data_IF_293507683367
#
_entry.id   IF_293507683367
#
_cell.length_a   1.000
_cell.length_b   1.000
_cell.length_c   1.000
_cell.angle_alpha   90.00
_cell.angle_beta   90.00
_cell.angle_gamma   90.00
#
_symmetry.space_group_name_H-M   'P 1'
#
loop_
_entity.id
_entity.type
_entity.pdbx_description
1 polymer ?
#
# COMPACT_ATOMS: atom_id res chain seq x y z
N UNK A 1 6.70 5.15 11.34
CA UNK A 1 5.99 3.98 11.55
C UNK A 1 6.47 2.37 10.55
N UNK A 2 5.81 1.46 10.84
CA UNK A 2 6.34 -0.13 9.78
C UNK A 2 4.76 -0.64 9.54
N UNK A 3 3.88 -0.06 8.77
CA UNK A 3 2.65 -1.04 8.61
C UNK A 3 3.03 -1.11 7.70
N UNK A 4 1.86 -2.64 6.83
CA UNK A 4 1.38 -3.42 5.93
C UNK A 4 0.28 -3.94 5.66
N UNK A 5 -0.76 -3.32 6.19
CA UNK A 5 -2.07 -3.82 5.99
C UNK A 5 -3.08 -2.85 5.43
N UNK A 6 -4.08 -3.57 5.17
CA UNK A 6 -5.36 -2.34 4.59
C UNK A 6 -5.79 -1.72 5.08
N UNK A 7 -6.37 -1.60 6.91
CA UNK A 7 -6.48 -0.88 7.44
C UNK A 7 -5.18 -0.12 8.61
N UNK A 8 -4.43 -0.79 8.92
CA UNK A 8 -3.50 -0.01 9.34
C UNK A 8 -2.70 0.67 8.71
N UNK A 9 -2.49 1.52 7.25
CA UNK A 9 -1.38 2.34 6.88
C UNK A 9 -2.24 3.37 7.19
N UNK A 10 -3.78 3.30 6.20
CA UNK A 10 -4.60 4.40 6.64
C UNK A 10 -4.88 4.99 8.21
N UNK A 11 -4.86 4.12 8.78
CA UNK A 11 -5.11 4.38 10.55
C UNK A 11 -4.04 4.87 11.07
N UNK A 12 -2.74 4.40 10.73
CA UNK A 12 -1.68 5.29 11.02
C UNK A 12 -1.08 6.50 10.29
N UNK A 13 -1.44 6.82 9.66
CA UNK A 13 -1.50 7.78 8.30
C UNK A 13 -2.26 9.20 9.02
N UNK A 14 -3.52 8.79 9.46
CA UNK A 14 -4.49 9.74 10.60
C UNK A 14 -3.54 9.85 11.92
N UNK A 15 -3.14 8.87 12.73
CA UNK A 15 -2.49 9.08 13.28
C UNK A 15 -1.72 10.31 13.88
N UNK A 16 -0.35 9.96 12.57
CA UNK A 16 0.20 10.49 12.19
C UNK A 16 -0.06 12.29 12.37
N UNK A 17 -1.09 12.52 11.34
CA UNK A 17 -1.64 13.47 11.32
C UNK A 17 -2.03 14.37 12.74
N UNK A 18 -2.75 13.67 13.46
CA UNK A 18 -3.37 13.98 14.91
C UNK A 18 -2.09 13.66 15.95
N UNK A 19 -0.96 13.15 16.00
CA UNK A 19 -0.05 13.39 16.79
C UNK A 19 0.70 14.32 16.44
N UNK A 20 0.70 14.43 15.17
CA UNK A 20 1.56 15.37 14.65
C UNK A 20 3.47 15.28 14.68
N UNK A 21 3.80 14.53 15.16
CA UNK A 21 5.64 14.62 15.68
C UNK A 21 5.99 13.88 13.75
N UNK A 22 7.64 14.26 13.93
CA UNK A 22 8.61 13.87 12.94
C UNK A 22 8.12 12.10 12.38
N UNK A 23 8.04 12.27 11.60
CA UNK A 23 7.58 10.67 10.99
C UNK A 23 8.06 10.39 9.42
N UNK A 24 8.37 9.10 9.65
CA UNK A 24 8.52 8.30 8.66
C UNK A 24 7.98 6.90 8.27
N UNK A 25 7.14 6.89 7.19
CA UNK A 25 6.96 5.39 7.00
C UNK A 25 7.50 4.54 6.20
N UNK A 26 7.56 3.15 6.55
CA UNK A 26 8.52 2.56 5.90
C UNK A 26 7.47 0.74 5.49
N UNK A 27 6.65 0.83 4.86
CA UNK A 27 6.01 0.13 4.54
C UNK A 27 6.64 -1.50 4.64
N UNK A 28 6.12 -2.90 4.77
CA UNK A 28 6.72 -4.53 5.02
C UNK A 28 6.60 -4.70 3.23
N UNK A 29 6.52 -3.86 2.41
CA UNK A 29 6.13 -4.37 1.06
C UNK A 29 5.68 -5.43 0.43
N UNK A 30 5.46 -5.54 -0.69
CA UNK A 30 4.27 -6.34 -1.66
C UNK A 30 5.19 -7.53 -1.46
N UNK A 31 4.39 -8.88 -1.81
CA UNK A 31 4.68 -10.24 -1.80
C UNK A 31 5.00 -10.26 -3.50
N UNK A 32 5.59 -11.23 -3.73
CA UNK A 32 5.94 -11.57 -4.93
C UNK A 32 4.87 -12.46 -5.51
N UNK A 33 4.83 -12.43 -6.92
CA UNK A 33 3.87 -13.23 -7.82
C UNK A 33 4.37 -14.61 -7.53
N UNK A 34 3.26 -15.13 -7.43
CA UNK A 34 3.04 -16.56 -7.88
C UNK A 34 3.63 -17.31 -9.12
N UNK A 35 3.40 -18.35 -9.07
CA UNK A 35 3.05 -18.98 -10.60
C UNK A 35 3.09 -20.38 -10.59
N UNK A 36 1.79 -20.55 -11.28
CA UNK A 36 0.94 -21.71 -11.60
C UNK A 36 0.85 -22.18 -13.01
N UNK A 37 1.67 -23.18 -13.26
CA UNK A 37 1.10 -24.07 -14.41
C UNK A 37 2.31 -23.16 -15.69
N UNK A 38 3.09 -22.41 -15.16
CA UNK A 38 3.98 -21.60 -15.95
C UNK A 38 3.25 -20.27 -16.09
N UNK A 39 2.20 -19.69 -15.63
CA UNK A 39 1.38 -18.19 -15.33
C UNK A 39 2.07 -17.77 -14.31
N UNK A 40 2.27 -16.69 -14.05
CA UNK A 40 1.95 -15.39 -12.86
C UNK A 40 0.59 -15.38 -12.69
N UNK A 41 0.12 -15.60 -11.30
CA UNK A 41 -0.85 -15.17 -10.43
C UNK A 41 -0.43 -14.56 -8.98
N UNK A 42 -1.21 -14.04 -8.35
CA UNK A 42 -1.94 -13.37 -7.20
C UNK A 42 -3.15 -13.71 -6.72
N UNK A 43 -2.89 -13.18 -5.50
CA UNK A 43 -4.61 -13.15 -5.04
C UNK A 43 -6.00 -13.70 -5.80
N UNK A 44 -5.86 -12.50 -6.67
CA UNK A 44 -7.11 -12.81 -7.68
C UNK A 44 -7.12 -14.05 -8.22
N UNK A 45 -6.14 -14.73 -8.26
CA UNK A 45 -5.59 -15.86 -9.57
C UNK A 45 -6.52 -16.87 -8.53
N UNK A 46 -6.75 -17.18 -7.43
CA UNK A 46 -6.93 -17.97 -6.68
C UNK A 46 -8.80 -17.36 -6.59
N UNK A 47 -9.14 -16.76 -6.13
CA UNK A 47 -10.51 -16.63 -6.39
C UNK A 47 -11.02 -16.70 -7.51
N UNK A 48 -10.59 -16.70 -8.92
CA UNK A 48 -10.51 -17.25 -10.28
C UNK A 48 -10.60 -18.91 -10.05
N UNK A 49 -9.99 -19.10 -9.40
CA UNK A 49 -9.95 -20.99 -9.16
C UNK A 49 -10.75 -21.66 -8.72
N UNK A 50 -11.34 -20.51 -7.21
CA UNK A 50 -12.73 -21.47 -6.28
C UNK A 50 -14.26 -21.24 -7.72
N UNK A 51 -13.90 -19.86 -8.13
CA UNK A 51 -14.94 -20.09 -9.24
C UNK A 51 -15.22 -20.94 -10.09
N UNK A 52 -13.98 -20.99 -10.75
CA UNK A 52 -13.91 -22.25 -12.09
C UNK A 52 -13.63 -23.72 -11.48
N UNK A 53 -13.73 -23.91 -10.56
CA UNK A 53 -13.81 -24.98 -9.17
C UNK A 53 -15.47 -25.28 -9.11
N UNK A 54 -16.41 -24.36 -8.82
CA UNK A 54 -17.44 -24.27 -8.77
C UNK A 54 -18.55 -24.13 -9.75
N UNK A 55 -17.65 -24.23 -11.02
CA UNK A 55 -18.27 -24.00 -12.34
C UNK A 55 -18.01 -25.54 -13.23
N UNK A 56 -17.24 -26.26 -12.52
CA UNK A 56 -16.76 -27.68 -12.92
C UNK A 56 -15.71 -27.51 -14.37
N UNK A 57 -15.30 -26.50 -14.36
CA UNK A 57 -14.54 -26.19 -15.43
C UNK A 57 -12.22 -26.39 -15.30
N UNK A 58 -12.15 -26.63 -13.98
CA UNK A 58 -11.25 -26.90 -12.78
C UNK A 58 -11.21 -28.01 -12.12
N UNK A 59 -10.46 -28.45 -11.79
CA UNK A 59 -10.42 -29.72 -10.75
C UNK A 59 -9.59 -29.62 -9.45
N UNK A 60 -10.07 -30.30 -8.16
CA UNK A 60 -9.77 -30.27 -7.02
C UNK A 60 -8.29 -30.17 -6.94
N UNK A 61 -7.21 -30.49 -7.58
CA UNK A 61 -5.81 -30.91 -7.85
C UNK A 61 -5.49 -29.53 -8.34
N UNK A 62 -5.84 -29.29 -9.34
CA UNK A 62 -5.61 -27.64 -9.67
C UNK A 62 -5.97 -26.49 -8.75
N UNK A 63 -6.86 -26.69 -8.07
CA UNK A 63 -7.10 -25.56 -6.65
C UNK A 63 -6.06 -25.78 -5.74
N UNK A 64 -5.45 -26.89 -5.28
CA UNK A 64 -4.94 -27.08 -4.41
C UNK A 64 -3.55 -26.66 -4.35
N UNK A 65 -3.09 -26.72 -6.18
CA UNK A 65 -2.02 -25.92 -6.90
C UNK A 65 -1.79 -24.49 -6.51
N UNK A 66 -3.16 -23.99 -6.95
CA UNK A 66 -3.22 -22.42 -6.55
C UNK A 66 -2.95 -22.39 -5.37
N UNK A 67 -3.81 -22.82 -4.32
CA UNK A 67 -3.57 -22.47 -3.32
C UNK A 67 -2.04 -22.47 -2.30
N UNK A 68 -1.33 -23.70 -3.10
CA UNK A 68 0.18 -24.04 -2.81
C UNK A 68 1.28 -22.41 -2.87
N UNK A 69 1.11 -22.27 -4.23
CA UNK A 69 1.51 -21.48 -5.07
C UNK A 69 1.57 -20.14 -5.24
N UNK A 70 -0.20 -19.87 -5.02
CA UNK A 70 -0.67 -18.47 -5.62
C UNK A 70 0.31 -17.35 -4.32
N UNK A 71 0.36 -17.44 -3.28
CA UNK A 71 1.09 -16.45 -2.50
C UNK A 71 2.69 -17.14 -2.04
N UNK A 72 3.33 -16.97 -2.93
CA UNK A 72 4.67 -17.54 -2.05
C UNK A 72 4.91 -16.84 -1.44
N UNK A 73 4.93 -16.07 -1.10
CA UNK A 73 6.17 -15.28 -0.10
C UNK A 73 5.18 -13.88 0.61
N UNK A 74 6.24 -13.50 2.27
CA UNK A 74 5.71 -12.52 3.08
C UNK A 74 5.70 -11.40 2.47
N UNK A 75 4.59 -10.24 2.68
CA UNK A 75 4.49 -9.10 1.85
C UNK A 75 2.85 -8.59 2.31
N UNK A 76 2.33 -7.54 1.83
CA UNK A 76 1.34 -7.34 1.50
C UNK A 76 0.55 -8.37 0.09
N UNK A 77 -0.50 -7.55 -0.56
CA UNK A 77 -0.75 -8.42 -1.68
C UNK A 77 -0.34 -7.43 -2.40
N UNK A 78 0.36 -8.54 -3.40
CA UNK A 78 0.82 -8.33 -5.09
C UNK A 78 -0.05 -7.65 -6.01
N UNK A 79 -1.32 -7.69 -5.97
CA UNK A 79 -2.67 -7.97 -7.28
C UNK A 79 -3.09 -6.07 -6.51
N UNK A 80 -2.69 -5.34 -6.30
CA UNK A 80 -3.24 -3.31 -5.71
C UNK A 80 -4.03 -3.82 -5.48
N UNK A 81 -4.57 -4.16 -4.01
CA UNK A 81 -5.28 -4.24 -3.51
C UNK A 81 -5.49 -3.46 -2.44
N UNK A 82 -5.70 -3.08 -1.64
CA UNK A 82 -5.61 -1.85 -0.28
C UNK A 82 -4.68 -1.93 0.13
N UNK A 83 -4.10 -2.85 1.01
CA UNK A 83 -2.69 -2.54 1.42
C UNK A 83 -1.73 -2.18 0.39
N UNK A 84 -1.45 -2.95 -0.23
CA UNK A 84 -0.41 -2.06 -2.08
C UNK A 84 -0.97 -1.02 -2.13
N UNK A 85 -1.82 -0.80 -2.77
CA UNK A 85 -2.76 0.94 -2.91
C UNK A 85 -1.88 1.15 -1.67
N UNK A 86 -2.43 1.71 -0.43
CA UNK A 86 -2.31 2.36 0.40
C UNK A 86 -0.51 2.38 0.72
N UNK A 87 0.39 1.39 0.56
CA UNK A 87 1.82 1.78 0.55
C UNK A 87 2.52 2.59 -0.50
N UNK A 88 1.70 2.55 -1.65
CA UNK A 88 1.69 3.47 -2.65
C UNK A 88 1.42 4.78 -2.62
N UNK A 89 0.38 5.24 -1.96
CA UNK A 89 -0.31 5.90 -1.86
C UNK A 89 0.29 6.76 -0.60
N UNK A 90 0.95 6.21 0.15
CA UNK A 90 1.55 6.44 1.31
C UNK A 90 3.13 7.16 0.80
N UNK A 91 3.69 6.79 -0.33
CA UNK A 91 5.07 7.40 -1.09
C UNK A 91 4.65 9.03 -2.10
N UNK A 92 3.40 8.91 -2.90
CA UNK A 92 2.66 9.95 -3.40
C UNK A 92 2.55 11.04 -2.16
N UNK A 93 1.72 10.75 -0.27
CA UNK A 93 1.56 11.53 0.12
C UNK A 93 2.90 12.28 0.82
N UNK A 94 4.44 11.74 0.39
CA UNK A 94 5.24 12.42 0.66
C UNK A 94 5.44 11.51 1.94
N UNK A 95 5.05 10.69 2.86
CA UNK A 95 5.26 10.17 4.30
C UNK A 95 6.12 9.26 4.20
N UNK A 96 6.54 8.69 2.87
CA UNK A 96 7.49 7.11 2.95
C UNK A 96 8.54 7.54 1.95
N UNK A 97 9.87 7.48 2.13
CA UNK A 97 10.88 7.26 0.64
C UNK A 97 10.74 6.76 -0.72
N UNK A 98 11.22 6.92 -1.60
CA UNK A 98 10.73 5.84 -2.67
C UNK A 98 11.52 4.84 -2.85
N UNK A 99 9.99 4.33 -3.62
CA UNK A 99 10.03 2.44 -3.48
C UNK A 99 9.65 1.84 -2.00
N UNK A 100 9.08 2.72 -1.50
CA UNK A 100 7.70 2.35 -0.08
C UNK A 100 6.80 1.57 -0.65
N UNK A 101 6.45 1.69 -1.82
CA UNK A 101 5.38 1.10 -2.37
C UNK A 101 5.53 -0.16 -3.22
N UNK A 102 6.51 -0.24 -3.60
CA UNK A 102 7.17 -0.90 -4.27
C UNK A 102 8.25 -2.16 -4.49
N UNK A 103 9.10 -1.47 -3.35
CA UNK A 103 10.27 -3.04 -3.22
C UNK A 103 9.48 -4.08 -2.87
N UNK A 104 9.65 -5.04 -3.18
CA UNK A 104 9.19 -6.75 -2.76
C UNK A 104 9.92 -6.46 -1.49
N UNK A 105 9.00 -7.74 -0.32
CA UNK A 105 8.80 -7.11 1.39
C UNK A 105 10.21 -8.51 1.10
N UNK A 106 11.02 -9.44 0.50
CA UNK A 106 11.73 -10.44 0.95
C UNK A 106 13.15 -10.05 -0.16
N UNK A 107 13.12 -8.45 -0.44
CA UNK A 107 14.66 -8.24 -1.11
C UNK A 107 15.26 -7.48 -0.16
N UNK A 108 16.65 -7.39 0.14
CA UNK A 108 17.46 -6.61 0.47
C UNK A 108 17.54 -4.96 0.84
N UNK A 109 16.90 -4.62 -0.66
CA UNK A 109 16.58 -3.38 -0.77
C UNK A 109 15.68 -2.96 0.46
N UNK A 110 14.42 -3.83 1.03
CA UNK A 110 13.66 -3.42 1.83
C UNK A 110 14.20 -3.65 2.88
N UNK A 111 14.78 -3.83 3.41
CA UNK A 111 16.05 -3.65 5.24
C UNK A 111 16.65 -2.06 4.70
N UNK A 112 17.36 -1.96 3.51
CA UNK A 112 18.38 -0.80 3.06
C UNK A 112 17.51 0.28 3.09
N UNK A 113 16.04 0.17 2.67
CA UNK A 113 14.94 1.20 2.69
C UNK A 113 14.67 1.69 4.21
N UNK A 114 14.47 0.49 4.91
CA UNK A 114 14.19 1.01 6.47
C UNK A 114 15.67 1.91 7.26
N UNK A 115 16.60 1.51 7.05
CA UNK A 115 17.97 2.10 7.56
C UNK A 115 17.85 3.22 7.05
N UNK A 116 17.72 3.71 5.63
CA UNK A 116 17.73 5.26 5.57
C UNK A 116 16.11 6.15 5.92
N UNK A 117 15.02 5.24 6.41
CA UNK A 117 13.64 6.36 6.74
C UNK A 117 14.35 6.46 8.23
N UNK A 118 15.06 5.50 8.53
CA UNK A 118 15.59 5.77 9.95
C UNK A 118 16.31 6.87 10.30
N UNK A 119 17.32 7.31 9.09
CA UNK A 119 17.58 8.41 8.94
C UNK A 119 17.49 9.60 8.39
N UNK A 120 16.17 9.40 7.80
CA UNK A 120 15.41 10.70 7.32
C UNK A 120 14.48 11.08 8.06
N UNK A 121 14.30 10.60 9.35
CA UNK A 121 13.42 10.85 10.36
C UNK A 121 14.38 11.43 11.97
N UNK A 122 15.31 10.98 11.67
CA UNK A 122 16.89 12.17 12.16
C UNK A 122 16.37 13.70 11.76
N UNK A 123 16.82 13.38 10.49
CA UNK A 123 16.59 14.92 9.44
C UNK A 123 15.12 16.06 9.78
N UNK A 124 14.19 15.03 10.09
CA UNK A 124 12.96 15.54 9.67
C UNK A 124 12.67 16.48 11.37
N UNK A 125 13.39 15.62 12.39
CA UNK A 125 13.21 16.17 13.83
C UNK A 125 14.62 17.33 13.70
N UNK A 126 15.66 16.85 13.14
CA UNK A 126 16.36 18.02 13.17
C UNK A 126 16.02 19.81 12.82
N UNK A 127 14.79 19.26 11.53
CA UNK A 127 14.22 20.32 10.70
C UNK A 127 12.81 20.98 11.34
N UNK A 128 12.30 20.21 12.37
CA UNK A 128 11.37 20.34 13.44
C UNK A 128 9.92 20.80 11.95
N UNK A 129 10.29 19.05 10.97
CA UNK A 129 9.08 19.03 9.82
C UNK A 129 8.22 18.03 10.54
N UNK A 130 7.38 18.39 10.09
CA UNK A 130 5.91 17.21 10.45
C UNK A 130 5.10 17.55 9.19
N UNK A 131 4.15 15.50 9.89
CA UNK A 131 3.09 15.18 9.58
C UNK A 131 2.35 16.41 8.70
N UNK A 132 1.78 17.32 9.39
CA UNK A 132 1.24 18.34 8.65
C UNK A 132 1.66 19.28 7.67
N UNK A 133 2.76 19.41 7.55
CA UNK A 133 4.20 20.07 7.10
C UNK A 133 4.29 19.39 5.62
N UNK A 134 3.81 18.13 5.49
CA UNK A 134 4.11 17.14 4.35
C UNK A 134 2.94 16.76 3.65
N UNK A 135 1.73 16.60 4.34
CA UNK A 135 0.60 16.02 4.13
C UNK A 135 -0.43 17.49 4.11
N UNK A 136 -0.39 17.88 2.80
CA UNK A 136 -1.28 19.23 2.56
C UNK A 136 -1.89 18.92 1.35
N UNK A 137 -3.02 19.52 0.86
CA UNK A 137 -3.79 19.72 0.07
C UNK A 137 -3.45 19.17 -1.27
N UNK A 138 -2.03 19.63 -1.85
CA UNK A 138 -1.25 19.33 -3.09
C UNK A 138 -0.89 17.92 -2.98
N UNK A 139 -0.52 17.34 -1.91
CA UNK A 139 0.04 16.18 -1.45
C UNK A 139 -1.26 14.71 -1.51
N UNK A 140 -2.59 15.28 -1.19
CA UNK A 140 -3.27 14.66 -1.02
C UNK A 140 -3.91 14.64 -2.95
N UNK A 141 -3.72 16.33 -3.60
CA UNK A 141 -4.30 15.85 -4.81
C UNK A 141 -3.10 14.95 -6.10
N UNK A 142 -2.15 14.64 -5.19
CA UNK A 142 -0.71 13.72 -5.70
C UNK A 142 -1.10 12.80 -5.89
N UNK A 143 -1.40 12.44 -4.39
CA UNK A 143 -1.94 10.35 -4.46
C UNK A 143 -3.30 10.35 -4.95
N UNK A 144 -4.03 11.15 -5.24
CA UNK A 144 -5.33 10.98 -5.80
C UNK A 144 -5.12 10.96 -7.74
N UNK A 145 -4.33 11.56 -7.83
CA UNK A 145 -3.33 11.32 -9.13
C UNK A 145 -2.91 10.18 -9.88
N UNK A 146 -1.99 9.86 -8.62
CA UNK A 146 -1.11 8.20 -8.46
C UNK A 146 -2.18 7.54 -8.47
N UNK A 147 -3.38 7.46 -7.55
CA UNK A 147 -4.06 6.24 -7.51
C UNK A 147 -5.12 5.98 -8.72
N UNK A 148 -5.50 7.02 -9.58
CA UNK A 148 -5.79 6.99 -10.83
C UNK A 148 -4.98 6.74 -11.60
N UNK A 149 -3.58 7.12 -11.55
CA UNK A 149 -2.98 6.55 -13.11
C UNK A 149 -2.07 4.69 -12.70
N UNK A 150 -2.23 4.39 -11.20
CA UNK A 150 -2.45 2.77 -10.70
C UNK A 150 -3.42 1.93 -11.01
N UNK A 151 -4.59 2.44 -10.64
CA UNK A 151 -5.59 1.93 -10.92
C UNK A 151 -5.94 1.27 -9.50
N UNK A 152 -5.75 2.06 -8.72
CA UNK A 152 -6.08 1.73 -6.89
C UNK A 152 -7.11 0.70 -6.43
N UNK A 153 -7.05 0.39 -5.50
CA UNK A 153 -8.53 -0.33 -4.43
C UNK A 153 -9.17 0.80 -4.70
N UNK A 154 -10.43 1.03 -4.71
CA UNK A 154 -11.70 2.06 -4.48
C UNK A 154 -11.73 1.94 -3.17
N UNK A 155 -11.04 1.16 -2.29
CA UNK A 155 -11.10 1.58 -0.87
C UNK A 155 -10.10 3.14 -0.91
N UNK A 156 -9.10 3.27 -1.74
CA UNK A 156 -8.34 4.79 -1.68
C UNK A 156 -9.54 5.95 -1.29
N UNK A 157 -10.55 5.36 -2.12
CA UNK A 157 -11.75 6.11 -2.01
C UNK A 157 -12.18 6.96 -0.71
N UNK A 158 -12.23 6.08 0.22
CA UNK A 158 -12.55 5.78 1.54
C UNK A 158 -11.70 6.40 2.06
N UNK A 159 -10.28 6.19 2.06
CA UNK A 159 -8.88 6.27 2.88
C UNK A 159 -8.13 7.68 2.95
N UNK A 160 -8.24 8.30 1.64
CA UNK A 160 -7.70 9.69 1.13
C UNK A 160 -8.82 11.14 2.02
N UNK A 161 -9.79 10.85 1.54
CA UNK A 161 -10.77 11.63 2.32
C UNK A 161 -10.49 11.28 4.03
N UNK A 162 -10.78 10.53 4.62
CA UNK A 162 -10.75 10.21 5.85
C UNK A 162 -8.72 11.08 6.19
N UNK A 163 -8.13 10.86 5.95
CA UNK A 163 -6.97 11.58 6.22
C UNK A 163 -6.51 12.79 5.67
N UNK A 164 -7.31 13.55 4.49
CA UNK A 164 -7.66 14.53 4.57
C UNK A 164 -8.73 15.42 5.25
N UNK A 165 -9.07 14.71 6.01
CA UNK A 165 -10.04 15.10 7.23
C UNK A 165 -9.14 15.52 8.32
N UNK A 166 -8.31 14.77 8.58
CA UNK A 166 -7.38 15.14 9.79
C UNK A 166 -6.30 15.91 9.44
N UNK A 167 -5.96 16.30 8.67
CA UNK A 167 -5.42 17.66 8.16
C UNK A 167 -6.50 18.74 7.72
N UNK A 168 -7.27 18.84 8.19
CA UNK A 168 -8.76 19.80 8.13
C UNK A 168 -9.18 20.01 6.43
N UNK A 169 -8.54 19.00 5.21
CA UNK A 169 -8.78 19.22 4.06
C UNK A 169 -10.11 18.13 3.70
N UNK A 170 -10.90 18.74 3.81
CA UNK A 170 -12.50 17.75 3.25
C UNK A 170 -12.88 17.75 1.80
N UNK A 171 -12.56 17.04 1.51
CA UNK A 171 -13.06 16.51 -0.13
C UNK A 171 -13.80 15.26 -0.34
N UNK A 172 -15.03 15.51 -1.37
CA UNK A 172 -16.15 13.78 -1.20
C UNK A 172 -15.66 13.45 -2.13
N UNK A 173 -16.18 12.47 -3.14
CA UNK A 173 -16.00 11.28 -4.20
C UNK A 173 -16.10 11.77 -5.58
N UNK A 174 -16.78 13.37 -5.56
CA UNK A 174 -16.83 14.16 -6.49
C UNK A 174 -15.81 15.66 -6.85
N UNK A 175 -14.70 15.42 -6.18
CA UNK A 175 -13.49 15.92 -6.47
C UNK A 175 -12.68 14.66 -7.07
N UNK A 176 -13.07 13.86 -6.98
CA UNK A 176 -12.10 13.03 -7.63
C UNK A 176 -11.90 12.93 -9.10
N UNK A 177 -13.08 13.34 -9.42
CA UNK A 177 -13.42 13.35 -11.01
C UNK A 177 -13.32 15.02 -11.68
#
# INVERSE_FOLDING_TARGET
MVPNCDKNVPGLLMAAARINVPTVFVSGGPMLAGKVKGCKTSLSSMFEAVGSYAAGTMTEEDVKEYEQKTCPTCGSCSGMYTANSMNCLTEALGMGLGGNGTIPAVYSDRIRLAKHAGMAVMKLLEQDIRPRDIMTKESIINALTVDMALGCSTNSMLHLPAIAHEIGFDFDIEFAN
#
